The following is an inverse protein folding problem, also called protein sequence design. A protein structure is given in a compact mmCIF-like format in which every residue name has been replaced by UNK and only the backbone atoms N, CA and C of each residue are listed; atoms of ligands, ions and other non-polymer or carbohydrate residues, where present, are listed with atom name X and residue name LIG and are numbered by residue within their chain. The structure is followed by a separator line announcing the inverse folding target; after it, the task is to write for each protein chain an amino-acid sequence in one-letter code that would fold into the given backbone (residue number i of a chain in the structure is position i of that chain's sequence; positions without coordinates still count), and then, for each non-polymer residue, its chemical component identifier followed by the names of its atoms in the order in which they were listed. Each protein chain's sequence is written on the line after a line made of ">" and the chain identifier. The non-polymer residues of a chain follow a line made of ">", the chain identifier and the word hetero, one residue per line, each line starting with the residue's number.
data_IF_272357812783
#
_entry.id   IF_272357812783
#
_cell.length_a   1.000
_cell.length_b   1.000
_cell.length_c   1.000
_cell.angle_alpha   90.00
_cell.angle_beta   90.00
_cell.angle_gamma   90.00
#
_symmetry.space_group_name_H-M   'P 1'
#
loop_
_entity.id
_entity.type
_entity.pdbx_description
1 polymer ?
#
# COMPACT_ATOMS: atom_id res chain seq x y z
N UNK A 1 -21.90 10.67 -13.54
CA UNK A 1 -21.28 10.42 -12.33
C UNK A 1 -20.49 9.40 -12.23
N UNK A 2 -19.31 8.90 -12.09
CA UNK A 2 -18.77 8.13 -12.21
C UNK A 2 -17.82 7.72 -10.53
N UNK A 3 -18.24 7.71 -9.94
CA UNK A 3 -18.14 6.76 -8.68
C UNK A 3 -17.39 5.80 -9.04
N UNK A 4 -15.54 6.25 -8.79
CA UNK A 4 -14.84 5.51 -9.14
C UNK A 4 -14.56 4.96 -6.92
N UNK A 5 -15.10 3.74 -6.95
CA UNK A 5 -14.21 3.45 -5.89
C UNK A 5 -13.41 3.59 -5.50
N UNK A 6 -13.15 4.77 -4.70
CA UNK A 6 -12.53 5.33 -3.53
C UNK A 6 -12.14 4.28 -2.43
N UNK A 7 -11.46 3.28 -3.10
CA UNK A 7 -11.46 2.32 -2.24
C UNK A 7 -9.72 2.37 -1.38
N UNK A 8 -9.72 2.87 -0.45
CA UNK A 8 -8.46 3.31 0.26
C UNK A 8 -7.61 4.03 -0.61
N UNK A 9 -7.99 4.93 -2.06
CA UNK A 9 -6.95 5.02 -2.60
C UNK A 9 -6.40 6.39 -2.33
N UNK A 10 -6.40 7.02 -1.13
CA UNK A 10 -5.59 8.56 -0.85
C UNK A 10 -4.22 8.45 -0.20
N UNK A 11 -4.07 7.57 0.28
CA UNK A 11 -2.99 6.80 1.16
C UNK A 11 -2.20 6.12 0.67
N UNK A 12 -2.13 5.53 -0.37
CA UNK A 12 -1.16 4.68 -1.20
C UNK A 12 -1.09 4.90 -2.39
N UNK A 13 0.23 5.12 -2.86
CA UNK A 13 0.29 4.99 -4.79
C UNK A 13 1.48 3.77 -5.06
N UNK A 14 0.91 2.88 -5.95
CA UNK A 14 1.86 1.93 -6.50
C UNK A 14 3.04 2.51 -6.98
N UNK A 15 3.94 2.39 -6.62
CA UNK A 15 5.52 2.58 -7.84
C UNK A 15 5.57 1.57 -8.52
N UNK A 16 6.07 0.55 -7.79
CA UNK A 16 6.60 -0.59 -8.84
C UNK A 16 6.05 -1.86 -8.53
N UNK A 17 6.41 -2.89 -8.82
CA UNK A 17 5.97 -4.43 -8.72
C UNK A 17 7.30 -5.44 -9.67
N UNK A 18 8.17 -5.78 -8.05
CA UNK A 18 9.47 -6.67 -8.62
C UNK A 18 8.71 -8.15 -7.93
N UNK A 19 8.70 -9.04 -9.38
CA UNK A 19 8.52 -10.39 -8.29
C UNK A 19 7.12 -10.35 -7.47
N UNK A 20 7.60 -10.58 -6.62
CA UNK A 20 6.72 -10.90 -5.26
C UNK A 20 6.86 -9.75 -3.99
N UNK A 21 7.22 -8.48 -4.67
CA UNK A 21 7.55 -7.19 -3.53
C UNK A 21 6.89 -6.19 -4.42
N UNK A 22 6.22 -5.30 -3.51
CA UNK A 22 4.71 -4.53 -4.54
C UNK A 22 5.69 -3.19 -3.47
N UNK A 23 6.29 -2.39 -4.34
CA UNK A 23 6.40 -1.20 -3.70
C UNK A 23 5.28 0.04 -3.87
N UNK A 24 4.79 0.51 -2.45
CA UNK A 24 4.23 1.65 -2.43
C UNK A 24 4.33 2.69 -1.38
N UNK A 25 4.13 3.45 -2.56
CA UNK A 25 4.78 5.33 -1.57
C UNK A 25 3.39 5.33 -1.02
N UNK A 26 3.56 5.07 0.64
CA UNK A 26 2.88 6.34 0.92
C UNK A 26 2.54 7.72 0.87
N UNK A 27 1.25 8.11 0.81
CA UNK A 27 0.58 9.63 1.10
C UNK A 27 -0.19 9.84 2.28
N UNK A 28 -0.38 11.51 1.96
CA UNK A 28 -0.89 11.26 3.10
C UNK A 28 -0.59 11.68 4.65
N UNK A 29 -1.40 11.49 5.56
CA UNK A 29 -1.59 11.69 7.00
C UNK A 29 -0.82 10.97 7.78
N UNK A 30 -0.69 9.29 7.10
CA UNK A 30 0.21 7.83 7.44
C UNK A 30 1.48 8.06 7.11
N UNK A 31 2.26 9.39 6.73
CA UNK A 31 3.34 9.40 5.74
C UNK A 31 4.18 9.79 7.89
N UNK A 32 4.93 8.94 8.25
CA UNK A 32 5.54 8.59 9.83
C UNK A 32 4.84 9.04 10.91
N UNK A 33 3.15 8.70 10.68
CA UNK A 33 2.86 7.62 11.99
C UNK A 33 2.80 6.83 12.51
N UNK A 34 3.19 6.38 13.87
CA UNK A 34 3.17 4.94 14.50
C UNK A 34 2.31 3.92 14.02
N UNK A 35 0.85 4.40 13.54
CA UNK A 35 0.20 3.67 13.00
C UNK A 35 0.00 3.31 11.27
N UNK A 36 0.72 3.50 10.03
CA UNK A 36 1.05 3.10 9.52
C UNK A 36 1.62 1.61 9.27
N UNK A 37 2.06 0.97 10.04
CA UNK A 37 2.67 -0.11 10.28
C UNK A 37 1.24 -1.06 10.36
N UNK A 38 0.32 -0.52 10.76
CA UNK A 38 -1.05 -1.54 10.88
C UNK A 38 -1.59 -1.51 9.47
N UNK A 39 -1.81 -0.37 9.03
CA UNK A 39 -2.01 -0.32 7.47
C UNK A 39 -1.86 -1.14 6.22
N UNK A 40 -0.05 -0.40 6.20
CA UNK A 40 0.27 -1.99 5.87
C UNK A 40 -0.09 -3.05 5.96
N UNK A 41 0.22 -3.91 7.30
CA UNK A 41 -0.25 -5.23 7.41
C UNK A 41 -1.75 -5.58 6.53
N UNK A 42 -2.75 -4.42 6.69
CA UNK A 42 -3.82 -4.55 6.38
C UNK A 42 -3.60 -4.81 4.41
N UNK A 43 -3.16 -3.81 4.15
CA UNK A 43 -3.21 -3.89 2.76
C UNK A 43 -1.95 -5.15 2.28
N UNK A 44 -1.13 -5.76 2.66
CA UNK A 44 -0.48 -7.39 2.69
C UNK A 44 -1.54 -8.17 2.77
N UNK A 45 -1.86 -8.42 3.81
CA UNK A 45 -2.93 -9.34 4.10
C UNK A 45 -3.99 -9.50 2.73
N UNK A 46 -5.35 -8.30 2.49
CA UNK A 46 -5.76 -8.29 1.37
C UNK A 46 -4.87 -8.59 0.23
N UNK A 47 -3.83 -7.92 -0.23
CA UNK A 47 -2.74 -8.75 -1.50
C UNK A 47 -2.62 -9.93 -1.48
N UNK A 48 -2.04 -10.94 -0.31
CA UNK A 48 -2.38 -12.35 -0.47
C UNK A 48 -3.48 -13.11 -0.64
N UNK A 49 -4.27 -12.40 -0.11
CA UNK A 49 -5.74 -12.92 -0.17
C UNK A 49 -6.38 -13.20 -1.42
N UNK A 50 -6.10 -11.83 -2.29
CA UNK A 50 -6.55 -11.62 -3.55
C UNK A 50 -5.68 -12.51 -4.68
N UNK A 51 -4.52 -12.34 -4.25
CA UNK A 51 -3.32 -12.81 -5.75
C UNK A 51 -3.27 -14.62 -5.12
N UNK A 52 -3.60 -14.76 -3.76
CA UNK A 52 -3.15 -16.60 -3.42
C UNK A 52 -1.50 -16.62 -3.44
N UNK A 53 -0.96 -15.68 -3.64
CA UNK A 53 0.58 -15.48 -3.30
C UNK A 53 0.84 -14.56 -2.31
N UNK A 54 2.21 -15.07 -1.15
CA UNK A 54 2.94 -14.34 -0.34
C UNK A 54 3.43 -13.43 -1.02
N UNK A 55 3.04 -12.30 -0.74
CA UNK A 55 3.53 -10.92 -1.75
C UNK A 55 4.23 -10.11 -0.54
N UNK A 56 5.25 -9.12 -0.63
CA UNK A 56 5.81 -8.34 0.74
C UNK A 56 5.52 -7.00 0.17
N UNK A 57 4.64 -6.37 0.98
CA UNK A 57 4.51 -4.83 0.38
C UNK A 57 5.59 -4.04 1.12
N UNK A 58 6.63 -3.49 0.13
CA UNK A 58 7.32 -2.37 0.76
C UNK A 58 7.08 -0.85 0.44
N UNK A 59 7.04 -0.35 1.92
CA UNK A 59 7.13 1.42 1.59
C UNK A 59 7.94 1.74 1.46
N UNK A 60 7.69 2.59 0.11
CA UNK A 60 9.24 3.28 -0.30
C UNK A 60 8.69 4.84 -0.04
N UNK A 61 9.74 4.81 1.01
CA UNK A 61 9.46 6.76 1.81
C UNK A 61 10.15 7.56 1.05
N UNK A 62 8.94 9.03 0.92
CA UNK A 62 9.98 10.03 -0.14
C UNK A 62 10.63 10.28 1.15
N UNK A 63 12.47 10.00 0.34
CA UNK A 63 13.55 10.51 1.00
C UNK A 63 12.93 12.46 0.73
N UNK A 64 13.35 13.20 2.06
CA UNK A 64 13.58 14.56 1.65
C UNK A 64 14.64 14.81 2.22
#
# INVERSE_FOLDING_TARGET
>A
MRRYIAGDGGDCQLVDIEDNKIMVRLTGACVGCQLAGVTIGGIQMRLMAKLGAPVRVIPVQPRH
#
